data_IF_844988626465
#
_entry.id   IF_844988626465
#
_cell.length_a   1.000
_cell.length_b   1.000
_cell.length_c   1.000
_cell.angle_alpha   90.00
_cell.angle_beta   90.00
_cell.angle_gamma   90.00
#
_symmetry.space_group_name_H-M   'P 1'
#
loop_
_entity.id
_entity.type
_entity.pdbx_description
1 polymer ?
#
# COMPACT_ATOMS: atom_id res chain seq x y z
N UNK A 1 -42.16 -13.29 37.26
CA UNK A 1 -41.47 -13.43 36.09
C UNK A 1 -41.64 -14.61 34.92
N UNK A 2 -42.39 -14.33 34.21
CA UNK A 2 -42.62 -15.86 32.86
C UNK A 2 -41.43 -16.07 32.00
N UNK A 3 -41.28 -17.78 32.26
CA UNK A 3 -39.92 -18.19 32.12
C UNK A 3 -39.80 -17.57 30.56
N UNK A 4 -40.97 -17.78 29.91
CA UNK A 4 -41.55 -17.78 28.37
C UNK A 4 -40.90 -16.74 27.89
N UNK A 5 -40.83 -15.54 29.01
CA UNK A 5 -39.96 -14.08 28.62
C UNK A 5 -38.97 -13.91 28.75
N UNK A 6 -37.99 -14.84 29.76
CA UNK A 6 -37.02 -14.72 30.04
C UNK A 6 -36.23 -14.66 28.60
N UNK A 7 -36.55 -16.54 28.79
CA UNK A 7 -35.93 -17.12 27.03
C UNK A 7 -35.90 -16.02 25.86
N UNK A 8 -36.93 -15.26 25.55
CA UNK A 8 -37.10 -14.46 24.23
C UNK A 8 -36.17 -13.63 24.52
N UNK A 9 -36.13 -12.76 25.98
CA UNK A 9 -34.67 -12.16 26.04
C UNK A 9 -33.62 -12.39 26.00
N UNK A 10 -33.33 -13.54 26.28
CA UNK A 10 -31.90 -13.96 26.26
C UNK A 10 -31.47 -14.83 24.69
N UNK A 11 -32.71 -14.96 23.93
CA UNK A 11 -32.59 -15.07 22.37
C UNK A 11 -32.21 -13.74 21.71
N UNK A 12 -32.84 -12.81 22.34
CA UNK A 12 -32.85 -11.21 21.48
C UNK A 12 -31.48 -10.87 21.59
N UNK A 13 -30.25 -10.99 22.65
CA UNK A 13 -29.64 -10.38 23.52
C UNK A 13 -28.50 -11.07 22.38
N UNK A 14 -28.62 -12.76 22.18
CA UNK A 14 -27.39 -13.36 21.72
C UNK A 14 -27.67 -13.12 20.37
N UNK A 15 -28.81 -13.16 19.68
CA UNK A 15 -28.73 -12.52 18.35
C UNK A 15 -28.27 -11.12 17.84
N UNK A 16 -28.74 -9.94 19.18
CA UNK A 16 -27.69 -8.86 18.73
C UNK A 16 -26.12 -9.18 18.84
N UNK A 17 -25.79 -9.54 20.17
CA UNK A 17 -24.25 -9.67 19.90
C UNK A 17 -23.63 -10.63 19.01
N UNK A 18 -24.60 -11.57 18.28
CA UNK A 18 -24.05 -12.16 16.80
C UNK A 18 -24.03 -11.27 15.81
N UNK A 19 -25.02 -10.49 15.53
CA UNK A 19 -25.14 -9.72 14.71
C UNK A 19 -23.92 -8.10 14.56
N UNK A 20 -23.66 -8.10 16.14
CA UNK A 20 -22.76 -7.09 16.13
C UNK A 20 -21.01 -7.69 16.05
N UNK A 21 -21.23 -8.51 16.16
CA UNK A 21 -19.81 -9.32 16.17
C UNK A 21 -19.42 -9.79 14.38
N UNK A 22 -20.85 -9.90 13.76
CA UNK A 22 -20.67 -10.09 12.69
C UNK A 22 -20.46 -8.60 11.66
N UNK A 23 -21.25 -7.91 12.11
CA UNK A 23 -20.85 -6.21 11.84
C UNK A 23 -19.39 -5.77 11.77
N UNK A 24 -18.82 -5.97 12.98
CA UNK A 24 -17.59 -5.90 13.39
C UNK A 24 -16.58 -6.83 12.50
N UNK A 25 -17.00 -7.91 11.99
CA UNK A 25 -15.81 -8.40 11.32
C UNK A 25 -15.70 -8.29 9.86
N UNK A 26 -17.60 -7.88 9.36
CA UNK A 26 -17.48 -7.38 7.71
C UNK A 26 -16.96 -6.07 7.93
N UNK A 27 -16.99 -4.96 8.92
CA UNK A 27 -16.12 -3.83 8.60
C UNK A 27 -14.89 -3.63 8.75
N UNK A 28 -14.23 -4.99 9.72
CA UNK A 28 -12.56 -5.37 8.93
C UNK A 28 -12.50 -5.68 8.46
N UNK A 29 -13.27 -6.42 7.18
CA UNK A 29 -12.95 -7.04 5.76
C UNK A 29 -13.01 -5.69 4.53
N UNK A 30 -13.63 -4.86 4.89
CA UNK A 30 -14.16 -3.28 3.84
C UNK A 30 -12.87 -2.39 4.27
N UNK A 31 -12.51 -2.16 5.19
CA UNK A 31 -11.34 -1.33 5.95
C UNK A 31 -10.03 -1.39 6.28
N UNK A 32 -9.45 -3.11 5.06
CA UNK A 32 -8.19 -3.37 4.93
C UNK A 32 -7.56 -2.44 4.52
N UNK A 33 -6.10 -2.41 4.49
CA UNK A 33 -5.23 -2.16 3.41
C UNK A 33 -4.81 -3.04 2.60
N UNK A 34 -4.84 -2.54 1.60
CA UNK A 34 -4.88 -3.37 0.69
C UNK A 34 -3.24 -3.72 -0.18
N UNK A 35 -2.77 -4.71 -0.03
CA UNK A 35 -0.82 -4.53 -0.48
C UNK A 35 -1.07 -5.57 -1.40
N UNK A 36 -1.23 -5.03 -2.79
CA UNK A 36 -1.39 -5.90 -4.14
C UNK A 36 0.48 -6.20 -4.62
N UNK A 37 0.89 -7.30 -4.42
CA UNK A 37 2.18 -7.34 -5.58
C UNK A 37 2.45 -6.62 -7.34
N UNK A 38 2.91 -5.73 -7.34
CA UNK A 38 3.19 -5.58 -8.91
C UNK A 38 3.85 -6.35 -9.15
N UNK A 39 5.46 -6.17 -8.83
CA UNK A 39 6.56 -7.41 -9.58
C UNK A 39 7.39 -7.59 -8.56
N UNK A 40 8.10 -9.15 -8.67
CA UNK A 40 8.84 -9.38 -7.51
C UNK A 40 10.17 -9.81 -8.11
N UNK A 41 11.04 -9.31 -7.21
CA UNK A 41 12.50 -9.81 -8.02
C UNK A 41 13.19 -8.32 -8.97
N UNK A 42 12.93 -7.61 -8.49
CA UNK A 42 12.93 -6.51 -9.84
C UNK A 42 13.92 -5.95 -9.59
N UNK A 43 15.48 -5.45 -10.83
CA UNK A 43 16.69 -4.78 -11.25
C UNK A 43 15.87 -3.40 -11.52
N UNK A 44 16.06 -2.51 -10.54
CA UNK A 44 15.73 -0.72 -10.64
C UNK A 44 16.94 -0.23 -11.40
N UNK A 45 16.82 0.21 -12.15
CA UNK A 45 18.17 0.98 -13.14
C UNK A 45 18.40 2.50 -13.06
N UNK A 46 18.79 2.99 -13.95
CA UNK A 46 18.86 4.24 -14.18
C UNK A 46 18.22 5.13 -15.23
N UNK A 47 17.55 3.88 -16.20
CA UNK A 47 16.31 3.97 -17.21
C UNK A 47 15.11 3.46 -16.30
N UNK A 48 14.15 4.16 -17.16
CA UNK A 48 12.90 4.09 -17.09
C UNK A 48 12.26 2.58 -17.20
N UNK A 49 11.74 1.87 -16.20
CA UNK A 49 11.98 0.48 -16.74
C UNK A 49 10.07 0.46 -15.90
N UNK A 50 9.12 -0.03 -16.77
CA UNK A 50 7.81 0.31 -16.93
C UNK A 50 7.67 -1.32 -15.91
N UNK A 51 6.36 -1.40 -15.40
CA UNK A 51 5.77 -2.30 -14.34
C UNK A 51 4.19 -2.57 -14.94
N UNK A 52 3.57 -3.41 -15.73
CA UNK A 52 2.41 -3.31 -16.14
C UNK A 52 1.60 -3.59 -14.78
N UNK A 53 0.47 -3.06 -14.52
CA UNK A 53 -0.24 -3.32 -13.31
C UNK A 53 -1.75 -3.94 -13.95
N UNK A 54 -1.59 -5.56 -14.25
CA UNK A 54 -1.99 -6.89 -14.60
C UNK A 54 -4.06 -6.41 -14.27
N UNK A 55 -3.98 -6.28 -12.94
CA UNK A 55 -5.35 -5.85 -12.52
C UNK A 55 -5.54 -4.31 -12.17
N UNK A 56 -6.45 -3.72 -12.99
CA UNK A 56 -6.69 -2.78 -12.88
C UNK A 56 -6.90 -2.29 -11.05
N UNK A 57 -5.90 -1.84 -10.78
CA UNK A 57 -5.86 -1.24 -8.95
C UNK A 57 -7.20 -1.36 -8.67
N UNK A 58 -8.54 -1.30 -8.13
CA UNK A 58 -9.86 -1.21 -7.97
C UNK A 58 -9.85 0.46 -7.67
N UNK A 59 -11.34 0.96 -8.52
CA UNK A 59 -11.05 2.37 -8.84
C UNK A 59 -11.13 3.40 -7.53
N UNK A 60 -9.94 4.15 -7.29
CA UNK A 60 -9.10 4.52 -6.09
C UNK A 60 -10.67 5.01 -5.11
N UNK A 61 -11.07 3.83 -4.71
CA UNK A 61 -12.42 3.61 -3.35
C UNK A 61 -11.65 4.40 -2.33
N UNK A 62 -10.30 4.00 -2.12
CA UNK A 62 -9.28 4.30 -0.78
C UNK A 62 -9.13 5.57 -0.97
N UNK A 63 -8.84 6.32 0.13
CA UNK A 63 -8.29 7.84 0.60
C UNK A 63 -6.96 7.86 0.22
N UNK A 64 -6.35 6.65 -0.04
CA UNK A 64 -4.63 6.77 0.73
C UNK A 64 -4.01 5.55 -0.41
N UNK A 65 -3.21 6.30 -1.68
CA UNK A 65 -2.36 4.99 -2.23
C UNK A 65 -1.02 5.12 -2.41
N UNK A 66 -0.39 4.36 -2.38
CA UNK A 66 1.12 4.25 -2.22
C UNK A 66 1.62 3.34 -3.05
N UNK A 67 3.14 3.49 -3.35
CA UNK A 67 3.84 2.69 -4.22
C UNK A 67 5.21 2.35 -3.15
N UNK A 68 5.40 0.80 -2.74
CA UNK A 68 6.17 0.56 -1.78
C UNK A 68 7.01 -0.11 -2.65
N UNK A 69 8.43 -0.01 -2.50
CA UNK A 69 9.96 -0.67 -3.04
C UNK A 69 10.54 -1.13 -1.45
N UNK A 70 10.33 -2.70 -1.73
CA UNK A 70 11.09 -3.22 -0.37
C UNK A 70 12.73 -3.45 -1.10
N UNK A 71 13.25 -2.94 -0.04
CA UNK A 71 14.91 -3.50 -0.05
C UNK A 71 15.53 -4.48 1.11
N UNK A 72 16.66 -5.24 0.49
CA UNK A 72 17.11 -6.20 1.60
C UNK A 72 17.56 -5.37 2.85
N UNK A 73 17.13 -5.62 3.80
CA UNK A 73 17.39 -5.54 5.36
C UNK A 73 18.63 -4.64 5.90
N UNK A 74 19.90 -5.18 4.80
CA UNK A 74 21.03 -4.70 4.70
C UNK A 74 20.99 -3.15 4.49
N UNK A 75 19.87 -2.95 3.96
CA UNK A 75 20.05 -1.23 3.61
C UNK A 75 19.14 0.01 4.88
N UNK A 76 19.20 0.74 4.65
CA UNK A 76 19.04 2.41 5.59
C UNK A 76 17.65 2.64 5.00
N UNK A 77 16.48 2.45 5.34
CA UNK A 77 15.29 3.46 4.71
C UNK A 77 14.75 4.42 5.62
N UNK A 78 15.33 4.17 6.66
CA UNK A 78 14.40 5.15 7.86
C UNK A 78 14.43 7.26 7.95
N UNK A 79 15.81 7.00 7.72
CA UNK A 79 15.95 8.73 7.35
C UNK A 79 15.38 8.82 5.70
N UNK A 80 14.22 9.74 5.87
CA UNK A 80 13.51 9.95 4.73
C UNK A 80 13.89 11.10 3.89
N UNK A 81 15.29 12.35 4.83
CA UNK A 81 15.97 13.00 4.06
C UNK A 81 17.12 12.90 3.17
N UNK A 82 17.50 11.34 3.57
CA UNK A 82 18.56 10.48 2.94
C UNK A 82 18.77 9.34 1.97
N UNK A 83 17.33 9.84 1.24
CA UNK A 83 17.16 8.84 0.33
C UNK A 83 17.52 7.31 0.74
N UNK A 84 17.50 6.21 0.30
CA UNK A 84 17.93 4.65 0.96
C UNK A 84 19.53 4.56 0.44
N UNK A 85 19.74 4.28 1.48
CA UNK A 85 21.09 4.40 1.76
C UNK A 85 21.46 2.67 1.93
N UNK A 86 22.92 2.14 1.04
CA UNK A 86 22.85 1.11 0.81
C UNK A 86 24.40 0.44 1.80
N UNK A 87 24.77 -0.51 2.11
CA UNK A 87 25.46 -0.59 3.11
C UNK A 87 26.87 -0.49 2.55
N UNK A 88 27.06 0.04 1.15
CA UNK A 88 28.62 0.68 1.39
C UNK A 88 28.22 2.29 1.48
N UNK A 89 27.42 2.38 2.02
CA UNK A 89 27.40 4.36 2.15
C UNK A 89 26.57 5.04 0.71
N UNK A 90 26.45 4.15 -0.22
CA UNK A 90 25.79 4.79 -1.39
C UNK A 90 24.22 5.29 -1.14
N UNK A 91 23.59 6.26 -1.46
CA UNK A 91 23.02 7.18 -1.08
C UNK A 91 21.69 7.30 -2.75
N UNK A 92 20.81 5.75 -2.68
CA UNK A 92 19.98 5.76 -3.56
C UNK A 92 18.66 6.30 -3.49
N UNK A 93 18.46 7.06 -4.74
CA UNK A 93 16.85 7.71 -4.95
C UNK A 93 16.68 7.53 -6.03
N UNK A 94 15.09 6.74 -5.40
CA UNK A 94 14.59 6.10 -6.78
C UNK A 94 13.47 7.30 -7.16
N UNK A 95 13.33 7.56 -8.36
CA UNK A 95 12.08 8.25 -8.81
C UNK A 95 11.27 6.91 -9.13
N UNK A 96 9.88 7.49 -9.08
CA UNK A 96 8.59 6.50 -9.24
C UNK A 96 7.58 7.81 -10.18
N UNK A 97 7.13 7.06 -11.20
CA UNK A 97 5.75 7.84 -11.07
C UNK A 97 4.60 6.71 -12.00
N UNK A 98 3.15 6.72 -11.95
CA UNK A 98 2.37 6.18 -12.48
C UNK A 98 1.88 6.37 -13.62
N UNK A 99 1.30 6.03 -14.48
CA UNK A 99 0.69 6.54 -15.51
C UNK A 99 -0.71 5.92 -16.11
N UNK A 100 -1.93 7.25 -15.98
CA UNK A 100 -2.76 6.36 -15.93
C UNK A 100 -3.32 6.23 -17.32
N UNK A 101 -4.68 5.53 -17.37
CA UNK A 101 -5.26 4.83 -18.68
C UNK A 101 -5.10 5.89 -19.95
N UNK A 102 -4.90 7.50 -19.53
CA UNK A 102 -5.45 8.39 -20.56
C UNK A 102 -3.65 9.05 -21.03
N UNK A 103 -2.93 8.46 -20.62
CA UNK A 103 -1.18 8.74 -20.68
C UNK A 103 -1.07 9.49 -19.98
N UNK A 104 -1.44 10.05 -18.84
CA UNK A 104 -0.81 11.33 -18.17
C UNK A 104 -0.20 10.76 -17.11
N UNK A 105 0.81 11.34 -16.72
CA UNK A 105 1.69 11.03 -15.33
C UNK A 105 1.71 11.75 -14.45
N UNK A 106 1.62 10.86 -13.15
CA UNK A 106 1.36 11.42 -11.70
C UNK A 106 2.67 10.69 -11.08
N UNK A 107 3.32 11.94 -10.71
CA UNK A 107 4.66 11.54 -9.41
C UNK A 107 4.24 11.49 -8.33
N UNK A 108 5.49 10.12 -8.06
CA UNK A 108 5.11 9.40 -6.88
C UNK A 108 6.35 10.20 -5.55
N UNK A 109 6.29 11.03 -4.91
CA UNK A 109 7.35 11.06 -3.72
C UNK A 109 7.50 10.29 -2.62
N UNK A 110 8.42 9.96 -2.66
CA UNK A 110 8.75 9.38 -1.14
C UNK A 110 8.31 9.80 0.30
N UNK A 111 7.75 9.43 1.18
CA UNK A 111 7.29 10.22 2.01
C UNK A 111 7.48 9.29 3.72
N UNK A 112 7.10 7.82 3.26
CA UNK A 112 7.65 7.50 4.43
C UNK A 112 8.69 5.99 4.56
N UNK A 113 9.13 5.42 5.72
CA UNK A 113 9.43 3.79 5.84
C UNK A 113 9.04 2.98 6.38
N UNK A 114 9.28 2.02 6.45
CA UNK A 114 8.66 0.92 7.39
C UNK A 114 9.69 -0.46 7.28
N UNK A 115 9.50 -1.07 8.34
CA UNK A 115 10.58 -2.36 8.40
C UNK A 115 9.45 -3.45 9.02
N UNK A 116 10.17 -4.44 8.18
CA UNK A 116 9.47 -5.50 8.23
C UNK A 116 10.71 -6.74 9.43
N UNK A 117 10.68 -7.64 9.52
CA UNK A 117 11.90 -8.91 9.73
C UNK A 117 12.47 -9.39 9.34
N UNK A 118 12.28 -8.49 7.53
CA UNK A 118 13.08 -9.34 6.55
C UNK A 118 13.85 -8.43 5.62
N UNK A 119 12.67 -6.95 5.49
CA UNK A 119 13.35 -6.02 4.53
C UNK A 119 12.77 -4.42 4.83
N UNK A 120 13.28 -4.13 4.70
CA UNK A 120 13.22 -2.86 5.02
C UNK A 120 12.51 -1.94 3.54
N UNK A 121 11.44 -1.13 3.78
CA UNK A 121 10.25 -0.77 2.91
C UNK A 121 10.21 0.83 2.81
N UNK A 122 10.42 1.31 1.83
CA UNK A 122 10.56 2.94 1.42
C UNK A 122 8.91 2.96 0.51
N UNK A 123 8.03 4.37 0.93
CA UNK A 123 6.71 4.11 0.86
C UNK A 123 6.87 5.86 -0.04
N UNK A 124 6.10 5.59 -1.16
CA UNK A 124 5.64 6.66 -2.54
C UNK A 124 4.44 6.84 -2.20
N UNK A 125 4.02 8.06 -2.24
CA UNK A 125 2.69 8.90 -2.02
C UNK A 125 2.65 9.67 -3.47
N UNK A 126 1.12 10.12 -4.15
CA UNK A 126 1.18 10.57 -5.09
C UNK A 126 1.35 12.05 -4.66
N UNK A 127 1.98 13.05 -5.82
CA UNK A 127 2.18 14.22 -5.23
C UNK A 127 1.56 15.04 -6.56
N UNK A 128 0.58 15.70 -6.83
CA UNK A 128 -0.30 15.91 -6.36
C UNK A 128 -1.09 14.74 -5.85
N UNK A 129 -1.66 14.10 -4.98
CA UNK A 129 -2.54 13.32 -4.81
C UNK A 129 -3.64 13.00 -5.44
N UNK A 130 -3.38 12.00 -6.15
CA UNK A 130 -4.47 11.21 -6.87
C UNK A 130 -5.81 11.78 -6.92
N UNK A 131 -6.38 12.04 -8.11
CA UNK A 131 -8.00 12.70 -7.84
C UNK A 131 -8.88 11.15 -7.96
N UNK A 132 -9.90 10.76 -7.23
CA UNK A 132 -10.86 9.73 -7.16
C UNK A 132 -11.27 9.37 -8.20
N UNK A 133 -11.29 8.38 -9.00
CA UNK A 133 -11.62 7.63 -9.99
C UNK A 133 -10.38 7.30 -11.78
N UNK A 134 -9.57 8.07 -11.36
CA UNK A 134 -8.11 8.00 -12.32
C UNK A 134 -7.73 6.37 -12.12
N UNK A 135 -7.79 5.78 -13.06
CA UNK A 135 -6.86 3.83 -13.26
C UNK A 135 -5.79 3.80 -13.94
N UNK A 136 -5.11 3.50 -13.01
CA UNK A 136 -3.83 2.99 -13.52
C UNK A 136 -3.53 1.96 -14.09
N UNK A 137 -2.70 2.32 -15.46
CA UNK A 137 -2.64 1.54 -16.35
C UNK A 137 -0.83 0.52 -16.09
N UNK A 138 0.12 1.52 -15.76
CA UNK A 138 1.08 1.17 -15.61
C UNK A 138 2.11 2.09 -14.72
N UNK A 139 3.02 1.63 -14.13
CA UNK A 139 3.96 2.36 -12.77
C UNK A 139 5.03 2.41 -13.71
N UNK A 140 6.09 3.16 -13.79
CA UNK A 140 7.25 3.21 -14.13
C UNK A 140 8.58 3.80 -13.22
N UNK A 141 9.24 3.64 -13.02
CA UNK A 141 10.62 3.45 -11.73
C UNK A 141 11.86 3.15 -12.28
N UNK A 142 13.00 4.69 -11.70
CA UNK A 142 14.21 4.42 -12.08
C UNK A 142 14.73 4.54 -10.95
N UNK A 143 16.66 5.09 -10.84
CA UNK A 143 16.88 5.53 -9.51
C UNK A 143 18.44 5.54 -10.27
N UNK A 144 18.99 6.39 -9.58
CA UNK A 144 20.83 6.74 -9.59
C UNK A 144 21.55 5.87 -9.93
N UNK A 145 20.83 4.83 -9.09
CA UNK A 145 22.07 3.59 -8.86
C UNK A 145 21.39 1.88 -9.26
N UNK A 146 21.81 1.54 -9.59
CA UNK A 146 21.19 -0.32 -9.69
C UNK A 146 20.84 -0.96 -8.61
N UNK A 147 19.69 -1.07 -8.19
CA UNK A 147 19.73 -2.54 -7.17
C UNK A 147 18.42 -3.27 -7.37
N UNK A 148 18.44 -4.35 -6.84
CA UNK A 148 17.19 -5.19 -6.63
C UNK A 148 16.25 -5.16 -5.63
N UNK A 149 15.38 -4.65 -5.98
CA UNK A 149 14.40 -5.01 -5.11
C UNK A 149 13.14 -6.40 -5.04
N UNK A 150 13.47 -6.80 -4.24
CA UNK A 150 12.76 -7.86 -3.80
C UNK A 150 11.26 -8.27 -3.68
N UNK A 151 10.25 -6.56 -4.26
CA UNK A 151 9.46 -6.70 -4.37
C UNK A 151 8.42 -5.52 -4.28
N UNK A 152 8.14 -5.11 -5.25
CA UNK A 152 7.46 -3.62 -5.20
C UNK A 152 5.81 -3.69 -5.28
N UNK A 153 5.04 -3.39 -4.33
CA UNK A 153 3.55 -3.22 -4.24
C UNK A 153 3.30 -1.81 -4.05
N UNK A 154 1.76 -2.13 -4.64
CA UNK A 154 0.78 -0.90 -4.80
C UNK A 154 0.22 -1.73 -2.92
N UNK A 155 0.16 0.16 -2.16
CA UNK A 155 -0.70 -0.06 -1.55
C UNK A 155 -1.99 0.75 -1.20
N UNK A 156 -3.26 0.33 -0.79
CA UNK A 156 -4.07 1.32 -0.61
C UNK A 156 -4.85 1.45 0.35
N UNK A 157 -5.10 2.35 1.04
CA UNK A 157 -5.99 2.07 2.44
C UNK A 157 -6.34 3.56 2.58
N UNK A 158 -8.04 3.66 3.73
CA UNK A 158 -8.04 4.70 4.16
C UNK A 158 -7.60 5.31 5.40
N UNK A 159 -7.97 6.66 5.48
CA UNK A 159 -6.76 7.25 5.95
C UNK A 159 -7.75 6.67 7.77
N UNK A 160 -8.79 6.81 7.57
CA UNK A 160 -9.62 6.37 8.93
C UNK A 160 -9.30 5.13 9.69
N UNK A 161 -8.77 3.92 8.94
CA UNK A 161 -8.43 2.74 9.29
C UNK A 161 -6.52 2.79 9.57
N UNK A 162 -5.91 4.39 9.78
CA UNK A 162 -4.22 4.04 10.66
C UNK A 162 -4.98 4.06 11.96
N UNK A 163 -4.22 3.41 12.67
CA UNK A 163 -4.21 3.84 14.31
C UNK A 163 -3.84 5.03 14.83
#
# INVERSE_FOLDING_TARGET
MNFKLITVVIVALFGLIVLFVIGLLIYKFYTYRTDTILVNDFVITDQWQEIEVKHLVPPLSQDRNSIVIAVPASFETFDFRRGIVAPDGTVIEPEVEAIDTDGNSHLFNRTAARRTSNYEMTVYNPYPELQKGIQIERIRIRSNHEFRAPVILWSSYDIKDLP
#
